data_IF_926353623990
#
_entry.id   IF_926353623990
#
_cell.length_a   1.000
_cell.length_b   1.000
_cell.length_c   1.000
_cell.angle_alpha   90.00
_cell.angle_beta   90.00
_cell.angle_gamma   90.00
#
_symmetry.space_group_name_H-M   'P 1'
#
loop_
_entity.id
_entity.type
_entity.pdbx_description
1 polymer ?
#
# COMPACT_ATOMS: atom_id res chain seq x y z
N UNK A 1 -45.24 -8.85 29.97
CA UNK A 1 -44.35 -8.88 28.54
C UNK A 1 -43.13 -8.88 29.01
N UNK A 2 -41.95 -9.34 28.79
CA UNK A 2 -40.81 -9.01 29.14
C UNK A 2 -40.03 -8.76 27.51
N UNK A 3 -39.55 -7.11 27.57
CA UNK A 3 -38.92 -7.28 26.20
C UNK A 3 -37.73 -7.10 25.80
N UNK A 4 -37.34 -7.64 24.53
CA UNK A 4 -36.30 -8.48 23.81
C UNK A 4 -35.82 -7.40 23.47
N UNK A 5 -34.61 -7.74 24.33
CA UNK A 5 -33.12 -6.58 24.17
C UNK A 5 -32.44 -6.48 22.93
N UNK A 6 -32.87 -5.64 21.88
CA UNK A 6 -32.18 -5.69 20.51
C UNK A 6 -30.72 -6.02 20.35
N UNK A 7 -29.88 -6.74 20.38
CA UNK A 7 -28.60 -6.54 20.43
C UNK A 7 -28.31 -6.18 18.92
N UNK A 8 -27.67 -4.36 18.90
CA UNK A 8 -26.86 -4.15 17.90
C UNK A 8 -25.81 -4.72 17.45
N UNK A 9 -25.73 -5.75 16.17
CA UNK A 9 -24.50 -6.24 15.97
C UNK A 9 -23.49 -4.71 15.55
N UNK A 10 -22.32 -4.96 16.57
CA UNK A 10 -21.12 -4.49 15.98
C UNK A 10 -20.81 -4.21 13.90
N UNK A 11 -20.88 -3.56 13.13
CA UNK A 11 -20.05 -3.55 12.27
C UNK A 11 -18.69 -3.82 12.65
N UNK A 12 -18.01 -4.97 11.89
CA UNK A 12 -16.62 -4.72 12.12
C UNK A 12 -15.85 -3.94 11.15
N UNK A 13 -15.15 -2.69 11.16
CA UNK A 13 -14.20 -2.14 10.13
C UNK A 13 -14.12 -3.06 8.93
N UNK A 14 -14.51 -3.06 7.57
CA UNK A 14 -13.86 -3.31 6.41
C UNK A 14 -12.33 -2.65 6.61
N UNK A 15 -11.36 -4.19 6.48
CA UNK A 15 -10.14 -3.94 6.48
C UNK A 15 -9.33 -3.29 5.45
N UNK A 16 -8.67 -2.06 4.77
CA UNK A 16 -8.61 -1.04 4.08
C UNK A 16 -7.96 -2.22 2.63
N UNK A 17 -8.40 -2.24 1.09
CA UNK A 17 -7.87 -3.27 0.66
C UNK A 17 -6.44 -2.82 0.37
N UNK A 18 -5.57 -3.75 -0.14
CA UNK A 18 -3.95 -3.68 -0.74
C UNK A 18 -4.09 -2.47 -1.74
N UNK A 19 -3.03 -1.87 -1.79
CA UNK A 19 -2.97 -0.90 -3.22
C UNK A 19 -2.78 -1.70 -4.23
N UNK A 20 -3.41 -1.84 -5.25
CA UNK A 20 -2.86 -2.51 -6.68
C UNK A 20 -1.83 -2.29 -7.33
N UNK A 21 -0.74 -1.32 -6.78
CA UNK A 21 0.44 -0.95 -7.78
C UNK A 21 1.69 -1.17 -7.18
N UNK A 22 1.50 -1.67 -6.25
CA UNK A 22 2.95 -2.56 -5.26
C UNK A 22 2.54 -3.65 -4.65
N UNK A 23 0.87 -3.85 -4.53
CA UNK A 23 0.30 -5.13 -3.99
C UNK A 23 0.33 -5.69 -2.68
N UNK A 24 0.31 -4.20 -1.70
CA UNK A 24 0.67 -4.34 -0.70
C UNK A 24 2.02 -4.26 0.13
N UNK A 25 3.03 -4.17 -0.96
CA UNK A 25 4.38 -4.25 -0.21
C UNK A 25 4.81 -2.87 -0.03
N UNK A 26 4.16 -1.89 -0.13
CA UNK A 26 4.45 -0.50 0.24
C UNK A 26 5.79 -0.15 -0.74
N UNK A 27 6.25 -0.67 -1.12
CA UNK A 27 7.74 -0.33 -2.10
C UNK A 27 7.75 -0.81 -3.11
N UNK A 28 8.25 -0.13 -4.14
CA UNK A 28 8.87 -0.91 -5.73
C UNK A 28 10.43 -0.77 -5.59
N UNK A 29 10.79 -2.10 -6.64
CA UNK A 29 11.80 -2.29 -6.98
C UNK A 29 12.12 -1.10 -8.33
N UNK A 30 13.32 -0.25 -8.04
CA UNK A 30 13.41 0.74 -9.39
C UNK A 30 15.11 0.30 -9.48
N UNK A 31 15.54 0.45 -10.50
CA UNK A 31 16.64 0.33 -10.79
C UNK A 31 17.38 1.54 -11.17
N UNK A 32 18.45 1.50 -10.39
CA UNK A 32 19.50 2.90 -9.93
C UNK A 32 19.89 3.86 -11.15
N UNK A 33 19.88 4.58 -11.87
CA UNK A 33 20.46 5.42 -12.71
C UNK A 33 21.14 6.68 -12.30
N UNK A 34 22.40 6.53 -12.73
CA UNK A 34 23.41 7.23 -12.13
C UNK A 34 23.72 8.39 -13.68
N UNK A 35 24.10 9.90 -13.17
CA UNK A 35 24.41 10.79 -14.30
C UNK A 35 23.39 11.64 -14.47
N UNK A 36 24.04 13.14 -14.95
CA UNK A 36 22.72 14.12 -14.99
C UNK A 36 21.86 14.41 -15.57
N UNK A 37 21.72 13.69 -16.28
CA UNK A 37 20.32 13.93 -17.93
C UNK A 37 19.70 12.56 -17.99
N UNK A 38 20.15 11.34 -18.17
CA UNK A 38 19.80 10.44 -19.37
C UNK A 38 20.04 9.12 -18.54
N UNK A 39 21.01 9.72 -17.20
CA UNK A 39 21.23 8.02 -16.57
C UNK A 39 22.13 7.04 -17.38
N UNK A 40 22.55 6.52 -16.47
CA UNK A 40 22.81 5.12 -17.27
C UNK A 40 22.14 4.43 -16.51
N UNK A 41 21.53 3.25 -16.39
CA UNK A 41 21.10 2.23 -15.45
C UNK A 41 22.38 1.16 -15.00
N UNK A 42 22.43 0.81 -13.70
CA UNK A 42 23.09 0.42 -13.40
C UNK A 42 22.83 -1.39 -13.20
N UNK A 43 23.11 -2.57 -12.66
CA UNK A 43 22.53 -3.65 -12.41
C UNK A 43 22.85 -3.66 -10.63
N UNK A 44 22.31 -2.57 -10.30
CA UNK A 44 22.07 -2.24 -8.84
C UNK A 44 20.32 -1.78 -8.84
N UNK A 45 19.47 -2.75 -8.02
CA UNK A 45 18.32 -2.57 -7.71
C UNK A 45 18.24 -1.76 -6.26
N UNK A 46 17.37 -0.40 -6.23
CA UNK A 46 16.94 -0.17 -4.65
C UNK A 46 15.26 -0.16 -4.71
N UNK A 47 14.80 -0.48 -2.99
CA UNK A 47 13.39 -0.32 -3.00
C UNK A 47 13.21 0.72 -2.71
N UNK A 48 12.38 1.41 -3.54
CA UNK A 48 11.88 2.82 -3.54
C UNK A 48 9.75 2.58 -2.61
N UNK A 49 9.39 3.70 -1.93
CA UNK A 49 8.42 3.75 -1.35
C UNK A 49 7.55 4.07 -2.92
N UNK A 50 6.65 3.54 -2.36
CA UNK A 50 5.75 3.00 -3.24
C UNK A 50 4.51 4.29 -3.28
N UNK A 51 4.93 5.48 -4.59
CA UNK A 51 4.02 6.62 -4.46
C UNK A 51 2.56 6.87 -4.25
N UNK A 52 1.93 5.51 -4.90
CA UNK A 52 0.41 5.63 -4.90
C UNK A 52 0.16 5.19 -3.30
N UNK A 53 0.27 5.00 -2.68
CA UNK A 53 -0.02 4.16 -1.14
C UNK A 53 1.10 5.03 -0.30
N UNK A 54 2.25 5.50 -0.93
CA UNK A 54 2.90 6.40 0.41
C UNK A 54 3.39 5.54 1.37
N UNK A 55 3.68 4.10 1.02
CA UNK A 55 4.27 3.29 1.93
C UNK A 55 3.37 2.75 2.62
N UNK A 56 2.49 2.52 2.83
CA UNK A 56 1.15 2.07 3.58
C UNK A 56 0.86 0.55 2.96
N UNK A 57 1.31 0.46 2.12
CA UNK A 57 0.53 -0.62 0.91
C UNK A 57 -0.97 -1.15 1.05
N UNK A 58 -1.38 -0.06 1.67
CA UNK A 58 -2.99 0.16 1.63
C UNK A 58 -3.67 1.34 0.07
N UNK A 59 -4.89 0.66 0.12
CA UNK A 59 -5.12 1.43 -1.31
C UNK A 59 -5.99 2.75 -0.36
N UNK A 60 -5.57 4.28 -1.43
CA UNK A 60 -6.71 5.13 -0.27
C UNK A 60 -8.31 5.18 -0.98
#
# INVERSE_FOLDING_TARGET
MAAKRTTTRRIKPVAPAPCPDCKGAGETAETVRIGARKGRETDHRQTVLCLSCLGTGLAT
#
